data_IF_834730969405
#
_entry.id   IF_834730969405
#
_cell.length_a   1.000
_cell.length_b   1.000
_cell.length_c   1.000
_cell.angle_alpha   90.00
_cell.angle_beta   90.00
_cell.angle_gamma   90.00
#
_symmetry.space_group_name_H-M   'P 1'
#
loop_
_entity.id
_entity.type
_entity.pdbx_description
1 polymer ?
#
# COMPACT_ATOMS: atom_id res chain seq x y z
N UNK A 1 5.09 1.95 9.57
CA UNK A 1 4.42 1.19 8.22
C UNK A 1 3.18 0.41 8.26
N UNK A 2 3.24 -0.80 9.31
CA UNK A 2 2.67 -1.96 9.61
C UNK A 2 1.11 -1.77 10.50
N UNK A 3 1.61 -0.84 11.33
CA UNK A 3 0.49 -0.43 11.80
C UNK A 3 -0.56 0.12 10.93
N UNK A 4 0.26 1.27 9.67
CA UNK A 4 -1.14 1.56 8.73
C UNK A 4 -1.79 0.72 8.24
N UNK A 5 -0.87 -0.45 7.39
CA UNK A 5 -1.65 -1.32 6.52
C UNK A 5 -2.49 -2.38 7.36
N UNK A 6 -2.07 -2.62 9.22
CA UNK A 6 -3.43 -3.39 9.62
C UNK A 6 -4.73 -2.07 9.70
N UNK A 7 -4.50 -1.19 10.41
CA UNK A 7 -5.36 0.05 10.27
C UNK A 7 -6.49 0.05 8.93
N UNK A 8 -5.74 0.13 8.29
CA UNK A 8 -6.34 0.02 6.49
C UNK A 8 -7.58 -0.99 6.17
N UNK A 9 -6.11 -2.27 6.40
CA UNK A 9 -7.06 -3.71 6.35
C UNK A 9 -8.14 -4.23 7.25
N UNK A 10 -8.29 -3.45 8.66
CA UNK A 10 -9.04 -3.85 9.61
C UNK A 10 -10.37 -2.76 9.48
N UNK A 11 -10.09 -1.44 8.95
CA UNK A 11 -11.28 -1.19 8.23
C UNK A 11 -11.99 -1.29 6.89
N UNK A 12 -11.22 -1.90 5.89
CA UNK A 12 -12.19 -2.71 4.51
C UNK A 12 -12.47 -4.29 5.67
N UNK A 13 -12.60 -4.79 6.53
CA UNK A 13 -13.17 -5.93 7.34
C UNK A 13 -14.34 -5.32 7.83
N UNK A 14 -14.16 -4.56 9.00
CA UNK A 14 -15.27 -3.72 9.21
C UNK A 14 -16.06 -3.36 8.07
N UNK A 15 -15.95 -2.75 7.38
CA UNK A 15 -16.96 -2.50 6.32
C UNK A 15 -17.69 -3.30 5.25
N UNK A 16 -16.70 -4.74 5.09
CA UNK A 16 -17.27 -5.74 5.21
C UNK A 16 -18.63 -6.63 5.48
N UNK A 17 -18.55 -6.52 7.09
CA UNK A 17 -19.12 -7.11 8.16
C UNK A 17 -20.37 -6.15 8.43
N UNK A 18 -20.22 -4.90 7.66
CA UNK A 18 -21.70 -4.27 7.98
C UNK A 18 -22.19 -4.05 6.57
N UNK A 19 -22.04 -4.97 5.74
CA UNK A 19 -22.47 -5.08 4.60
C UNK A 19 -22.33 -4.04 3.25
N UNK A 20 -20.70 -3.37 3.20
CA UNK A 20 -20.70 -2.72 2.31
C UNK A 20 -19.15 -3.19 1.98
N UNK A 21 -18.68 -4.35 1.87
CA UNK A 21 -17.32 -4.56 1.27
C UNK A 21 -17.22 -3.80 0.54
N UNK A 22 -15.69 -3.73 0.82
CA UNK A 22 -14.71 -2.84 0.16
C UNK A 22 -13.99 -3.86 -1.28
N UNK A 23 -13.86 -3.28 -1.98
CA UNK A 23 -13.28 -3.97 -3.26
C UNK A 23 -11.59 -4.30 -2.84
N UNK A 24 -10.90 -5.15 -3.36
CA UNK A 24 -9.35 -5.13 -3.04
C UNK A 24 -8.44 -3.98 -3.56
N UNK A 25 -9.35 -3.45 -4.93
CA UNK A 25 -8.78 -2.21 -5.61
C UNK A 25 -9.05 -0.88 -5.20
N UNK A 26 -10.24 -1.05 -4.36
CA UNK A 26 -10.41 0.17 -3.63
C UNK A 26 -9.77 0.21 -2.06
N UNK A 27 -9.98 -0.58 -1.24
CA UNK A 27 -8.84 -0.69 -0.30
C UNK A 27 -7.07 -0.09 -0.78
N UNK A 28 -6.49 -0.74 -1.83
CA UNK A 28 -5.45 -0.19 -2.45
C UNK A 28 -5.70 0.90 -2.13
N UNK A 29 -6.65 1.60 -3.53
CA UNK A 29 -6.74 3.03 -4.44
C UNK A 29 -6.39 3.69 -2.38
N UNK A 30 -7.19 3.47 -1.70
CA UNK A 30 -8.01 3.90 -0.55
C UNK A 30 -6.13 4.34 0.77
N UNK A 31 -5.27 3.13 0.47
CA UNK A 31 -4.01 3.25 1.14
C UNK A 31 -3.17 3.59 0.43
N UNK A 32 -2.87 3.61 -0.71
CA UNK A 32 -1.58 4.24 -2.01
C UNK A 32 -2.29 5.94 -1.52
N UNK A 33 -3.37 6.73 -1.61
CA UNK A 33 -3.86 8.12 -1.46
C UNK A 33 -3.38 8.74 -0.03
N UNK A 34 -3.50 7.77 1.05
CA UNK A 34 -3.44 8.38 2.29
C UNK A 34 -2.00 8.28 2.51
N UNK A 35 -0.97 7.77 1.84
CA UNK A 35 0.13 8.00 1.65
C UNK A 35 0.86 9.36 1.72
N UNK A 36 2.24 9.76 2.52
CA UNK A 36 2.84 11.07 2.17
C UNK A 36 3.32 11.10 0.43
N UNK A 37 3.85 12.02 0.39
CA UNK A 37 4.61 12.16 -1.20
C UNK A 37 5.86 11.22 -1.11
N UNK A 38 6.20 11.40 -0.05
CA UNK A 38 7.51 10.57 -0.09
C UNK A 38 7.39 9.14 -0.41
N UNK A 39 5.79 8.30 -0.40
CA UNK A 39 5.90 7.37 -0.72
C UNK A 39 5.47 7.06 -2.62
N UNK A 40 5.43 8.33 -3.06
CA UNK A 40 4.38 8.72 -4.58
C UNK A 40 5.51 7.40 -5.75
N UNK A 41 6.88 7.05 -5.44
CA UNK A 41 7.32 6.40 -6.07
C UNK A 41 6.79 4.82 -6.04
N UNK A 42 6.80 4.88 -4.76
CA UNK A 42 5.43 3.08 -4.93
C UNK A 42 4.24 3.42 -5.62
N UNK A 43 3.52 4.36 -5.07
CA UNK A 43 2.23 4.51 -5.73
C UNK A 43 2.01 4.22 -7.73
N UNK A 44 3.48 5.48 -8.43
CA UNK A 44 3.21 5.47 -9.21
C UNK A 44 4.14 3.83 -10.02
N UNK A 45 4.44 2.70 -9.39
CA UNK A 45 4.80 1.93 -9.40
C UNK A 45 3.86 0.80 -9.71
N UNK A 46 3.01 0.84 -8.54
CA UNK A 46 1.98 -0.24 -8.30
C UNK A 46 0.65 0.39 -9.34
N UNK A 47 0.78 1.68 -9.43
CA UNK A 47 -0.39 2.32 -10.32
C UNK A 47 -0.42 1.53 -11.90
N UNK A 48 0.90 1.14 -12.51
CA UNK A 48 0.84 0.44 -13.64
C UNK A 48 0.43 -0.79 -13.57
N UNK A 49 0.82 -1.53 -12.52
CA UNK A 49 0.67 -3.04 -12.57
C UNK A 49 -0.98 -3.50 -12.39
N UNK A 50 -1.33 -4.16 -13.42
CA UNK A 50 -2.72 -4.81 -13.88
C UNK A 50 -2.60 -6.15 -13.21
N UNK A 51 -4.09 -6.29 -12.25
CA UNK A 51 -3.95 -7.52 -11.36
C UNK A 51 -3.60 -7.54 -9.51
N UNK A 52 -3.41 -6.64 -9.55
CA UNK A 52 -2.69 -6.33 -7.61
C UNK A 52 -3.92 -6.99 -6.98
N UNK A 53 -3.34 -7.67 -5.98
CA UNK A 53 -3.86 -8.37 -5.32
C UNK A 53 -3.15 -7.32 -3.79
N UNK A 54 -3.87 -7.15 -2.55
CA UNK A 54 -4.03 -6.40 -1.57
C UNK A 54 -2.38 -6.42 -1.09
N UNK A 55 -1.46 -7.50 -1.51
CA UNK A 55 -0.41 -8.35 -0.76
C UNK A 55 0.86 -7.74 -1.71
N UNK A 56 0.82 -7.23 -2.78
CA UNK A 56 1.77 -6.32 -3.33
C UNK A 56 1.91 -5.06 -3.02
N UNK A 57 0.95 -4.19 -3.06
CA UNK A 57 1.63 -2.77 -1.93
C UNK A 57 1.71 -3.01 -0.38
N UNK A 58 1.22 -4.14 -0.29
CA UNK A 58 1.57 -4.13 1.28
C UNK A 58 3.26 -4.29 2.12
N UNK A 59 3.66 -5.52 0.64
CA UNK A 59 4.87 -5.73 0.55
C UNK A 59 6.46 -4.68 -0.09
N UNK A 60 5.63 -3.84 -1.24
CA UNK A 60 6.36 -2.86 -1.22
C UNK A 60 6.69 -1.35 -0.49
N UNK A 61 5.23 -1.04 0.63
CA UNK A 61 5.74 -0.15 1.46
C UNK A 61 6.56 -0.70 3.00
N UNK A 62 5.97 -1.94 2.99
CA UNK A 62 7.06 -2.77 4.30
C UNK A 62 8.99 -2.82 3.55
N UNK A 63 8.75 -3.22 2.65
CA UNK A 63 10.53 -3.34 2.01
C UNK A 63 10.84 -1.77 1.96
N UNK A 64 10.40 -0.61 2.05
CA UNK A 64 10.83 0.61 0.89
C UNK A 64 10.74 1.28 2.67
N UNK A 65 10.11 1.20 4.11
CA UNK A 65 10.17 1.24 5.09
C UNK A 65 11.23 0.66 6.01
N UNK A 66 11.85 -0.90 5.82
CA UNK A 66 12.45 -1.62 5.96
C UNK A 66 13.79 -1.37 5.66
N UNK A 67 14.16 0.12 4.96
CA UNK A 67 15.12 0.52 4.38
C UNK A 67 15.74 -0.15 3.66
N UNK A 68 14.95 -1.94 3.10
CA UNK A 68 15.76 -2.18 1.95
C UNK A 68 14.74 -1.56 0.49
N UNK A 69 15.19 -0.76 0.47
CA UNK A 69 15.30 0.49 -0.83
C UNK A 69 16.14 -0.35 -1.97
N UNK A 70 15.52 -1.02 -3.24
CA UNK A 70 16.72 -1.41 -4.39
C UNK A 70 17.42 -0.07 -5.26
N UNK A 71 17.40 1.02 -4.48
CA UNK A 71 17.77 2.57 -4.98
C UNK A 71 17.85 3.16 -4.36
N UNK A 72 18.79 2.78 -3.52
CA UNK A 72 19.76 3.56 -2.32
C UNK A 72 21.21 3.87 -1.78
N UNK A 73 22.21 3.54 -3.30
CA UNK A 73 23.26 3.85 -3.41
C UNK A 73 23.94 4.66 -4.13
N UNK A 74 23.67 5.85 -4.00
CA UNK A 74 24.56 6.79 -5.17
C UNK A 74 24.06 8.12 -3.90
N UNK A 75 25.57 8.09 -3.12
CA UNK A 75 26.07 9.21 -2.61
C UNK A 75 27.28 8.98 -3.54
N UNK A 76 27.52 10.36 -4.07
CA UNK A 76 28.63 10.60 -5.02
C UNK A 76 29.56 11.90 -4.74
#
# INVERSE_FOLDING_TARGET
>A
MNDYLMMMKTTGDHLALVGAPMSTDELVLHTLNGLDVDYNHIVVKLFDQVGLTWVEPQLALLLDEGGISPRGRVNR
#
